data_IF_739936988280
#
_entry.id   IF_739936988280
#
_cell.length_a   1.000
_cell.length_b   1.000
_cell.length_c   1.000
_cell.angle_alpha   90.00
_cell.angle_beta   90.00
_cell.angle_gamma   90.00
#
_symmetry.space_group_name_H-M   'P 1'
#
loop_
_entity.id
_entity.type
_entity.pdbx_description
1 polymer ?
#
# COMPACT_ATOMS: atom_id res chain seq x y z
N UNK A 1 -37.66 -18.79 53.92
CA UNK A 1 -37.57 -19.65 53.68
C UNK A 1 -36.00 -20.25 53.59
N UNK A 2 -35.75 -20.84 54.42
CA UNK A 2 -33.86 -21.55 54.36
C UNK A 2 -34.11 -22.79 54.05
N UNK A 3 -33.22 -23.54 53.05
CA UNK A 3 -32.47 -24.59 53.19
C UNK A 3 -32.67 -26.10 53.15
N UNK A 4 -31.87 -26.63 52.38
CA UNK A 4 -31.61 -27.85 52.61
C UNK A 4 -32.22 -29.20 52.49
N UNK A 5 -31.88 -30.11 51.58
CA UNK A 5 -31.24 -31.22 50.52
C UNK A 5 -31.21 -32.22 51.65
N UNK A 6 -31.59 -33.91 51.51
CA UNK A 6 -30.74 -34.80 50.81
C UNK A 6 -32.18 -35.85 51.06
N UNK A 7 -31.65 -36.42 49.54
CA UNK A 7 -30.65 -37.76 49.08
C UNK A 7 -31.13 -39.01 49.55
N UNK A 8 -31.44 -40.14 48.29
CA UNK A 8 -32.10 -41.08 48.41
C UNK A 8 -31.39 -42.32 47.72
N UNK A 9 -30.44 -43.24 47.88
CA UNK A 9 -30.02 -44.47 48.01
C UNK A 9 -29.04 -44.29 46.16
N UNK A 10 -27.67 -44.81 46.70
CA UNK A 10 -27.21 -45.41 45.65
C UNK A 10 -27.79 -46.89 45.27
N UNK A 11 -27.39 -47.72 44.31
CA UNK A 11 -26.39 -48.90 44.00
C UNK A 11 -26.21 -49.27 42.29
N UNK A 12 -24.56 -49.21 42.49
CA UNK A 12 -23.74 -50.31 41.78
C UNK A 12 -23.96 -51.01 40.09
N UNK A 13 -23.38 -50.21 39.22
CA UNK A 13 -22.96 -51.49 38.20
C UNK A 13 -21.43 -50.93 37.49
N UNK A 14 -21.32 -52.28 36.84
CA UNK A 14 -19.79 -52.12 36.37
C UNK A 14 -18.96 -51.67 35.47
N UNK A 15 -17.68 -51.21 35.92
CA UNK A 15 -16.38 -51.39 35.27
C UNK A 15 -16.46 -51.21 33.49
N UNK A 16 -15.66 -50.43 32.83
CA UNK A 16 -14.80 -50.08 31.76
C UNK A 16 -14.22 -48.78 31.38
N UNK A 17 -12.60 -49.27 31.47
CA UNK A 17 -12.12 -47.87 31.27
C UNK A 17 -11.82 -48.54 29.74
N UNK A 18 -12.00 -47.26 28.98
CA UNK A 18 -12.28 -47.47 27.50
C UNK A 18 -11.79 -45.79 27.13
N UNK A 19 -10.45 -45.66 26.71
CA UNK A 19 -9.75 -44.59 26.36
C UNK A 19 -10.56 -44.87 24.47
N UNK A 20 -11.06 -43.29 24.36
CA UNK A 20 -11.24 -43.03 23.07
C UNK A 20 -11.03 -41.98 22.54
N UNK A 21 -10.01 -41.59 22.09
CA UNK A 21 -9.94 -40.81 21.51
C UNK A 21 -10.20 -40.34 20.01
N UNK A 22 -10.34 -39.21 19.62
CA UNK A 22 -10.26 -38.81 18.10
C UNK A 22 -12.53 -38.31 17.89
N UNK A 23 -12.98 -37.69 16.82
CA UNK A 23 -12.21 -36.41 16.35
C UNK A 23 -13.31 -35.16 15.77
N UNK A 24 -12.43 -34.20 16.14
CA UNK A 24 -13.20 -32.59 15.47
C UNK A 24 -13.13 -33.27 14.07
N UNK A 25 -14.44 -33.29 13.19
CA UNK A 25 -14.35 -32.38 12.00
C UNK A 25 -15.46 -31.28 12.38
N UNK A 26 -15.67 -30.20 11.71
CA UNK A 26 -15.30 -29.45 10.64
C UNK A 26 -15.02 -28.18 10.45
N UNK A 27 -13.74 -27.82 9.91
CA UNK A 27 -13.39 -26.37 9.62
C UNK A 27 -12.19 -26.34 8.88
N UNK A 28 -12.03 -26.79 7.73
CA UNK A 28 -10.99 -26.39 6.94
C UNK A 28 -11.21 -25.10 6.47
N UNK A 29 -11.14 -23.91 7.15
CA UNK A 29 -11.09 -22.26 6.94
C UNK A 29 -9.34 -22.68 6.37
N UNK A 30 -9.92 -21.51 5.03
CA UNK A 30 -8.95 -20.87 4.44
C UNK A 30 -8.36 -19.39 5.44
N UNK A 31 -7.49 -20.13 6.30
CA UNK A 31 -7.12 -18.67 7.67
C UNK A 31 -5.42 -19.28 7.50
N UNK A 32 -4.94 -18.21 8.21
CA UNK A 32 -3.64 -18.54 8.51
C UNK A 32 -3.27 -19.38 9.47
N UNK A 33 -3.86 -20.08 9.84
CA UNK A 33 -3.53 -21.32 10.79
C UNK A 33 -4.36 -22.71 10.26
N UNK A 34 -4.88 -22.81 9.10
CA UNK A 34 -4.94 -23.96 8.25
C UNK A 34 -3.81 -25.37 8.10
N UNK A 35 -4.05 -26.08 8.12
CA UNK A 35 -3.28 -27.34 7.80
C UNK A 35 -2.72 -27.27 6.69
N UNK A 36 -3.00 -26.79 5.38
CA UNK A 36 -2.10 -26.86 4.07
C UNK A 36 -1.58 -24.96 3.80
N UNK A 37 -0.44 -24.91 3.62
CA UNK A 37 0.59 -23.34 3.30
C UNK A 37 -0.54 -22.58 2.35
N UNK A 38 -1.38 -21.69 2.39
CA UNK A 38 -1.49 -21.03 0.77
C UNK A 38 -0.52 -20.13 0.68
N UNK A 39 0.91 -20.26 0.93
CA UNK A 39 1.95 -19.79 0.21
C UNK A 39 2.35 -20.82 -1.26
N UNK A 40 2.05 -20.35 -2.17
CA UNK A 40 2.33 -20.61 -3.60
C UNK A 40 3.45 -20.41 -3.59
N UNK A 41 4.51 -21.65 -3.48
CA UNK A 41 6.12 -21.64 -3.90
C UNK A 41 6.19 -20.73 -5.02
N UNK A 42 6.67 -19.52 -5.66
CA UNK A 42 6.86 -19.08 -6.99
C UNK A 42 8.23 -19.75 -7.19
N UNK A 43 8.70 -20.56 -7.09
CA UNK A 43 9.69 -21.15 -7.79
C UNK A 43 10.84 -20.71 -7.88
N UNK A 44 12.37 -21.78 -8.19
CA UNK A 44 13.05 -21.10 -8.39
C UNK A 44 13.62 -19.83 -9.33
N UNK A 45 12.52 -19.36 -9.91
CA UNK A 45 12.68 -18.63 -10.92
C UNK A 45 11.41 -17.19 -11.06
N UNK A 46 11.12 -16.88 -10.08
CA UNK A 46 10.22 -15.93 -9.57
C UNK A 46 10.77 -14.49 -9.82
N UNK A 47 11.52 -14.24 -10.48
CA UNK A 47 12.03 -12.24 -11.11
C UNK A 47 10.75 -11.97 -11.37
N UNK A 48 9.99 -11.21 -10.44
CA UNK A 48 9.34 -9.85 -10.83
C UNK A 48 10.34 -8.86 -11.54
N UNK A 49 10.65 -8.98 -12.92
CA UNK A 49 11.20 -7.74 -13.39
C UNK A 49 11.13 -6.66 -12.29
N UNK A 50 12.05 -6.41 -11.23
CA UNK A 50 11.82 -5.04 -11.07
C UNK A 50 11.59 -3.80 -11.98
N UNK A 51 10.78 -3.30 -12.83
CA UNK A 51 10.31 -1.93 -13.69
C UNK A 51 11.03 -1.17 -12.99
N UNK A 52 12.21 -0.55 -13.19
CA UNK A 52 12.57 1.07 -13.26
C UNK A 52 12.43 2.00 -14.03
N UNK A 53 11.55 2.95 -13.75
CA UNK A 53 11.08 3.82 -14.57
C UNK A 53 12.12 4.67 -14.42
N UNK A 54 12.31 5.58 -15.77
CA UNK A 54 13.22 6.63 -16.22
C UNK A 54 13.36 7.61 -14.52
N UNK A 55 14.57 7.70 -14.75
CA UNK A 55 14.78 8.46 -13.08
C UNK A 55 14.53 9.85 -13.72
N UNK A 56 14.84 10.46 -15.00
CA UNK A 56 15.39 11.57 -15.74
C UNK A 56 13.87 12.13 -15.96
N UNK A 57 12.67 11.33 -16.33
CA UNK A 57 11.51 11.99 -16.56
C UNK A 57 11.17 12.24 -15.13
N UNK A 58 11.05 11.29 -13.94
CA UNK A 58 10.87 11.64 -13.04
C UNK A 58 11.06 12.96 -11.98
N UNK A 59 12.40 13.20 -12.20
CA UNK A 59 12.97 14.73 -11.84
C UNK A 59 12.30 15.90 -12.41
N UNK A 60 12.00 15.54 -13.73
CA UNK A 60 11.85 16.83 -14.88
C UNK A 60 10.56 17.06 -14.96
N UNK A 61 9.70 16.05 -14.94
CA UNK A 61 8.09 15.89 -15.07
C UNK A 61 7.10 15.58 -14.09
N UNK A 62 7.80 14.41 -13.96
CA UNK A 62 6.98 13.65 -12.29
C UNK A 62 6.85 15.01 -11.10
N UNK A 63 7.83 14.74 -10.72
CA UNK A 63 8.06 15.58 -9.24
C UNK A 63 7.33 17.01 -9.20
N UNK A 64 7.81 18.00 -10.39
CA UNK A 64 6.74 18.94 -9.95
C UNK A 64 5.36 18.74 -10.04
N UNK A 65 4.66 17.88 -10.73
CA UNK A 65 3.37 17.68 -10.52
C UNK A 65 2.99 16.96 -9.64
N UNK A 66 3.47 15.96 -8.55
CA UNK A 66 3.53 15.81 -7.22
C UNK A 66 3.46 16.55 -6.63
N UNK A 67 4.65 17.51 -6.20
CA UNK A 67 5.01 18.90 -5.35
C UNK A 67 3.54 19.54 -5.26
N UNK A 68 3.22 20.08 -6.54
CA UNK A 68 2.34 21.05 -6.69
C UNK A 68 0.64 20.29 -6.40
N UNK A 69 0.40 18.70 -6.55
CA UNK A 69 -0.46 18.48 -5.65
C UNK A 69 -0.43 17.74 -4.77
N UNK A 70 0.58 18.16 -4.02
CA UNK A 70 1.13 17.18 -2.63
C UNK A 70 -0.28 17.10 -1.58
N UNK A 71 -0.46 16.34 -0.94
CA UNK A 71 -1.07 16.20 0.44
C UNK A 71 -0.25 16.13 1.52
N UNK A 72 0.89 16.91 1.97
CA UNK A 72 2.14 17.00 2.61
C UNK A 72 1.22 17.27 3.89
N UNK A 73 0.29 18.22 3.77
CA UNK A 73 -0.13 18.61 5.75
C UNK A 73 -1.61 18.53 5.76
N UNK A 74 -2.52 18.18 3.81
CA UNK A 74 -3.61 18.36 3.78
C UNK A 74 -4.12 19.73 3.43
N UNK A 75 -5.05 19.95 2.95
CA UNK A 75 -5.97 21.38 1.95
C UNK A 75 -7.34 21.92 3.10
N UNK A 76 -6.94 22.63 3.84
CA UNK A 76 -7.80 22.76 4.74
C UNK A 76 -8.85 23.78 3.64
N UNK A 77 -8.77 23.92 2.52
CA UNK A 77 -9.89 24.72 1.50
C UNK A 77 -10.99 23.93 1.05
N UNK A 78 -10.01 22.65 1.06
CA UNK A 78 -11.20 20.91 0.43
C UNK A 78 -11.58 20.25 1.58
N UNK A 79 -11.44 21.08 2.88
CA UNK A 79 -12.08 20.59 4.05
C UNK A 79 -11.47 19.54 4.89
N UNK A 80 -9.84 19.69 5.01
CA UNK A 80 -8.81 18.64 5.63
C UNK A 80 -9.51 19.77 7.09
N UNK A 81 -9.56 19.05 8.10
CA UNK A 81 -9.08 19.63 9.43
C UNK A 81 -7.61 19.70 10.02
N UNK A 82 -7.28 20.73 10.02
CA UNK A 82 -6.26 21.08 10.06
C UNK A 82 -5.29 20.14 11.22
N UNK A 83 -4.47 19.36 11.17
CA UNK A 83 -4.13 17.98 12.14
C UNK A 83 -5.06 16.95 12.22
N UNK A 84 -5.96 17.00 11.40
CA UNK A 84 -7.06 15.89 11.52
C UNK A 84 -6.94 14.52 10.95
N UNK A 85 -7.62 13.41 10.87
CA UNK A 85 -7.33 12.12 10.30
C UNK A 85 -6.70 12.21 8.63
N UNK A 86 -7.28 12.98 8.06
CA UNK A 86 -7.54 12.99 6.73
C UNK A 86 -5.80 13.88 6.48
N UNK A 87 -5.21 14.36 7.43
CA UNK A 87 -3.78 15.11 7.50
C UNK A 87 -3.02 14.30 7.93
N UNK A 88 -3.34 12.88 8.72
CA UNK A 88 -2.58 12.17 9.51
C UNK A 88 -1.72 11.25 8.92
N UNK A 89 -3.22 11.00 7.90
CA UNK A 89 -2.97 9.11 7.50
C UNK A 89 -2.80 9.11 5.70
N UNK A 90 -3.28 10.29 5.20
CA UNK A 90 -3.67 10.06 3.97
C UNK A 90 -2.70 9.85 2.82
N UNK A 91 -2.50 9.10 1.79
CA UNK A 91 -1.25 7.88 1.41
C UNK A 91 -0.78 8.71 0.25
N UNK A 92 0.08 9.31 0.70
CA UNK A 92 1.53 9.21 -0.64
C UNK A 92 2.05 10.73 -0.01
N UNK A 93 2.90 10.29 1.32
CA UNK A 93 3.71 11.69 1.99
C UNK A 93 5.03 11.55 0.92
N UNK A 94 5.35 12.36 0.10
CA UNK A 94 6.36 12.96 0.12
C UNK A 94 7.25 13.75 0.99
N UNK A 95 8.85 13.33 1.18
CA UNK A 95 9.25 14.64 1.83
C UNK A 95 9.55 15.71 1.43
N UNK A 96 9.14 16.99 1.63
CA UNK A 96 9.21 18.45 1.59
C UNK A 96 10.80 18.18 1.72
N UNK A 97 10.94 19.16 0.39
CA UNK A 97 12.53 19.56 0.39
C UNK A 97 12.54 20.51 -0.68
N UNK A 98 13.58 21.18 -0.99
CA UNK A 98 13.77 22.79 -1.44
C UNK A 98 15.53 22.89 -1.77
N UNK A 99 15.51 23.97 -2.67
CA UNK A 99 14.92 23.96 -4.28
C UNK A 99 14.96 22.18 -4.67
N UNK A 100 13.68 22.35 -5.63
CA UNK A 100 13.42 20.93 -6.05
C UNK A 100 14.48 20.73 -7.25
N UNK A 101 14.57 19.29 -7.66
CA UNK A 101 15.62 18.49 -8.51
C UNK A 101 14.84 19.87 -10.20
N UNK A 102 13.87 19.71 -10.27
CA UNK A 102 12.74 20.00 -11.41
C UNK A 102 13.33 21.57 -11.84
N UNK A 103 13.42 22.02 -10.33
CA UNK A 103 14.32 23.94 -11.05
C UNK A 103 15.11 23.91 -11.64
N UNK A 104 16.36 22.78 -11.59
CA UNK A 104 17.56 22.88 -12.35
C UNK A 104 17.19 21.98 -13.76
N UNK A 105 16.00 21.27 -13.97
CA UNK A 105 16.05 20.28 -15.41
C UNK A 105 16.05 21.53 -16.46
N UNK A 106 17.26 21.60 -17.38
CA UNK A 106 17.20 22.29 -18.77
C UNK A 106 16.94 20.86 -19.38
N UNK A 107 15.76 20.13 -19.44
CA UNK A 107 15.46 18.93 -20.42
C UNK A 107 15.95 17.53 -20.07
N UNK A 108 17.28 17.41 -19.22
CA UNK A 108 18.00 16.67 -18.50
C UNK A 108 17.97 16.27 -16.80
N UNK A 109 18.39 16.10 -16.07
CA UNK A 109 18.66 15.93 -14.16
C UNK A 109 19.99 16.63 -14.11
N UNK A 110 19.75 17.55 -13.44
CA UNK A 110 21.45 17.95 -12.84
C UNK A 110 22.39 16.62 -12.70
N UNK A 111 23.39 16.73 -12.60
CA UNK A 111 24.14 15.58 -12.23
C UNK A 111 24.01 15.01 -10.64
N UNK A 112 24.20 13.48 -10.46
CA UNK A 112 23.51 12.70 -8.89
C UNK A 112 24.00 13.57 -7.92
N UNK A 113 25.31 14.25 -7.98
CA UNK A 113 25.40 14.69 -6.79
C UNK A 113 25.08 16.01 -6.24
N UNK A 114 24.05 16.42 -7.54
CA UNK A 114 23.05 17.77 -6.95
C UNK A 114 21.43 17.15 -6.55
N UNK A 115 21.48 15.84 -6.81
CA UNK A 115 20.32 15.42 -6.33
C UNK A 115 20.51 14.89 -4.97
N UNK A 116 19.57 15.92 -3.74
CA UNK A 116 19.19 15.80 -2.68
C UNK A 116 18.54 14.25 -1.87
N UNK A 117 19.35 13.90 -0.47
CA UNK A 117 18.74 12.61 -0.34
C UNK A 117 17.30 12.77 -0.21
N UNK A 118 16.49 13.65 0.42
CA UNK A 118 14.70 14.05 0.13
C UNK A 118 14.62 13.39 -1.00
N UNK A 119 15.36 14.07 -2.26
CA UNK A 119 14.87 13.75 -3.64
C UNK A 119 14.88 12.53 -4.23
N UNK A 120 15.88 11.32 -3.72
CA UNK A 120 16.12 10.02 -4.11
C UNK A 120 14.88 9.45 -2.79
N UNK A 121 14.62 9.90 -1.94
CA UNK A 121 13.85 9.01 -1.05
C UNK A 121 12.34 9.08 -1.86
N UNK A 122 11.81 10.07 -2.40
CA UNK A 122 10.97 10.66 -2.86
C UNK A 122 10.56 9.62 -4.39
N UNK A 123 11.45 10.00 -5.13
CA UNK A 123 11.81 8.94 -6.41
C UNK A 123 11.73 7.87 -6.12
N UNK A 124 12.21 6.92 -4.83
CA UNK A 124 12.05 5.43 -4.67
C UNK A 124 10.65 5.22 -4.29
N UNK A 125 9.52 5.84 -3.68
CA UNK A 125 8.88 5.91 -3.13
C UNK A 125 7.79 6.31 -3.85
N UNK A 126 7.63 7.19 -5.04
CA UNK A 126 6.71 6.62 -6.40
C UNK A 126 7.31 5.68 -7.30
N UNK A 127 8.34 5.64 -7.10
CA UNK A 127 8.33 4.36 -7.96
C UNK A 127 7.48 2.98 -7.55
N UNK A 128 8.07 2.61 -6.40
CA UNK A 128 7.42 1.42 -5.25
C UNK A 128 6.06 1.77 -5.77
N UNK A 129 5.41 2.89 -6.14
CA UNK A 129 3.75 3.29 -6.09
C UNK A 129 3.37 3.23 -7.62
N UNK A 130 4.32 2.84 -8.60
CA UNK A 130 4.26 3.14 -10.44
C UNK A 130 3.86 1.89 -10.97
N UNK A 131 3.14 1.54 -11.95
CA UNK A 131 3.11 0.17 -12.53
C UNK A 131 3.03 0.59 -14.47
N UNK A 132 3.56 -0.35 -14.84
CA UNK A 132 3.15 -0.10 -16.51
C UNK A 132 1.97 -0.13 -16.74
N UNK A 133 1.15 -0.73 -16.33
CA UNK A 133 -0.28 -0.97 -16.50
C UNK A 133 -1.28 0.35 -15.55
N UNK A 134 -1.24 1.66 -16.11
CA UNK A 134 -1.54 2.69 -15.16
C UNK A 134 -2.94 2.73 -14.33
N UNK A 135 -4.01 1.68 -15.41
CA UNK A 135 -5.27 1.90 -14.78
C UNK A 135 -5.33 0.51 -13.08
N UNK A 136 -4.15 0.32 -13.00
CA UNK A 136 -3.47 -0.31 -11.25
C UNK A 136 -2.76 0.63 -10.60
N UNK A 137 -2.53 1.24 -11.24
CA UNK A 137 -0.80 2.03 -10.35
C UNK A 137 -1.55 2.79 -9.30
N UNK A 138 -1.38 2.79 -7.90
CA UNK A 138 -1.77 3.83 -6.87
C UNK A 138 -1.27 5.17 -6.87
N UNK A 139 0.05 5.44 -7.82
CA UNK A 139 0.33 6.66 -8.41
C UNK A 139 -0.67 7.78 -9.02
N UNK A 140 -1.60 6.81 -10.11
CA UNK A 140 -2.61 7.77 -10.46
C UNK A 140 -4.17 6.55 -9.91
N UNK A 141 -4.36 6.36 -9.63
CA UNK A 141 -5.73 5.49 -9.17
C UNK A 141 -6.16 6.31 -8.05
N UNK A 142 -5.37 6.76 -7.22
CA UNK A 142 -5.38 7.32 -5.78
C UNK A 142 -5.88 8.86 -6.14
N UNK A 143 -5.13 9.44 -6.97
CA UNK A 143 -5.34 10.79 -7.02
C UNK A 143 -6.71 11.32 -8.21
N UNK A 144 -6.83 10.40 -8.94
CA UNK A 144 -7.78 10.65 -9.91
C UNK A 144 -9.16 9.70 -8.74
N UNK A 145 -9.35 9.52 -7.86
CA UNK A 145 -10.98 9.12 -7.57
C UNK A 145 -11.34 7.46 -7.95
N UNK A 146 -10.36 7.02 -8.42
CA UNK A 146 -10.56 5.69 -9.41
C UNK A 146 -10.32 4.26 -8.57
N UNK A 147 -9.81 4.89 -6.95
CA UNK A 147 -9.32 3.89 -5.93
C UNK A 147 -9.84 4.34 -4.36
N UNK A 148 -9.51 3.69 -3.24
CA UNK A 148 -10.76 3.90 -2.43
C UNK A 148 -9.05 5.46 -1.69
N UNK A 149 -9.52 6.50 -1.98
CA UNK A 149 -9.01 7.75 -1.82
C UNK A 149 -9.90 8.61 -1.34
N UNK A 150 -9.74 9.41 -0.33
CA UNK A 150 -10.80 10.32 0.39
C UNK A 150 -11.06 11.34 -1.00
N UNK A 151 -10.42 11.62 -1.11
CA UNK A 151 -10.45 13.20 -2.67
C UNK A 151 -10.04 12.40 -3.94
N UNK A 152 -10.35 13.18 -5.04
CA UNK A 152 -9.93 13.60 -6.45
C UNK A 152 -9.00 14.40 -6.00
N UNK A 153 -7.50 14.87 -6.16
CA UNK A 153 -6.79 15.70 -6.11
C UNK A 153 -6.53 16.12 -7.90
N UNK A 154 -6.69 15.47 -9.01
CA UNK A 154 -6.48 16.05 -10.47
C UNK A 154 -7.42 14.96 -10.74
N UNK A 155 -8.24 15.42 -12.46
CA UNK A 155 -9.38 14.70 -13.11
C UNK A 155 -8.11 13.53 -13.67
N UNK A 156 -9.19 12.26 -14.63
CA UNK A 156 -8.03 11.33 -14.97
C UNK A 156 -8.06 11.69 -16.57
N UNK A 157 -8.25 13.45 -17.19
CA UNK A 157 -7.95 13.35 -18.21
C UNK A 157 -6.97 14.57 -18.41
N UNK A 158 -6.44 15.07 -17.00
CA UNK A 158 -5.54 15.93 -16.92
C UNK A 158 -4.31 16.34 -17.49
N UNK A 159 -3.64 16.98 -17.54
CA UNK A 159 -2.60 17.12 -17.96
C UNK A 159 -1.59 16.34 -16.51
N UNK A 160 -1.51 16.55 -15.45
CA UNK A 160 -0.84 15.93 -14.33
C UNK A 160 -1.10 14.47 -14.31
N UNK A 161 -2.47 14.01 -14.89
CA UNK A 161 -2.46 12.92 -14.65
C UNK A 161 -1.91 11.78 -16.48
N UNK A 162 -1.85 12.93 -17.18
CA UNK A 162 -1.12 12.53 -18.37
C UNK A 162 0.32 12.61 -18.59
N UNK A 163 1.19 12.92 -17.88
CA UNK A 163 2.78 13.46 -16.94
C UNK A 163 3.14 11.70 -16.02
N UNK A 164 2.29 11.35 -15.22
CA UNK A 164 2.37 9.91 -14.66
C UNK A 164 1.77 8.97 -15.56
N UNK A 165 1.10 9.17 -16.84
CA UNK A 165 1.19 8.17 -17.41
C UNK A 165 2.24 7.93 -18.39
N UNK A 166 2.83 9.24 -18.53
CA UNK A 166 4.02 9.08 -20.06
C UNK A 166 5.02 8.12 -19.23
N UNK A 167 5.46 8.78 -17.67
CA UNK A 167 5.82 7.90 -16.98
C UNK A 167 6.08 6.39 -17.13
N UNK A 168 4.79 6.19 -16.92
CA UNK A 168 4.38 4.30 -17.02
C UNK A 168 5.13 3.69 -18.75
N UNK A 169 5.64 4.47 -19.47
CA UNK A 169 6.05 4.09 -20.81
C UNK A 169 7.64 4.55 -20.80
N UNK A 170 7.94 5.12 -19.88
CA UNK A 170 9.15 5.47 -19.74
C UNK A 170 10.20 5.03 -18.85
N UNK A 171 10.68 3.42 -19.01
CA UNK A 171 11.56 2.97 -18.57
C UNK A 171 12.86 3.01 -18.80
N UNK A 172 13.59 2.77 -17.80
CA UNK A 172 15.57 2.71 -18.11
C UNK A 172 15.65 1.63 -18.37
N UNK A 173 16.67 1.44 -19.95
CA UNK A 173 17.21 0.49 -20.17
C UNK A 173 18.41 -0.19 -19.59
N UNK A 174 18.02 -1.68 -19.15
CA UNK A 174 18.51 -2.21 -17.77
C UNK A 174 20.11 -2.62 -18.69
#
# INVERSE_FOLDING_TARGET
MLSSLAAGRTVRGALRVGIALSGVAWGLGCGEEGLLPTTVDPGANFAVADVLFDEAYFYCEVEPVLFAHSCGAGDPSRGDATGGCHANVTSYRLTDYAPLVAEGCEGVVPAPGSITEPARQNYRASQARMRLDTTVAPLLTRPTGRAAHPRTIFEEDSEAAAVIRQWASQVADQ
#
